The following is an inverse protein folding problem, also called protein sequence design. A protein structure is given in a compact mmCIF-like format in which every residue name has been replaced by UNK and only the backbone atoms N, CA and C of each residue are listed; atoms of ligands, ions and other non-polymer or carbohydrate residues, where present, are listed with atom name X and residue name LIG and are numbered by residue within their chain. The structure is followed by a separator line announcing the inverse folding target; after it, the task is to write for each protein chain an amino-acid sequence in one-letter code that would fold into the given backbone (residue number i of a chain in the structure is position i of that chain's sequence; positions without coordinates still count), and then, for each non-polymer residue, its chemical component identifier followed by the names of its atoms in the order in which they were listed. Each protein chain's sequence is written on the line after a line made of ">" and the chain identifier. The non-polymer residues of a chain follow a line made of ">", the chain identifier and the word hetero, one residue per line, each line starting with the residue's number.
data_IF_998179454148
#
_entry.id   IF_998179454148
#
_cell.length_a   1.000
_cell.length_b   1.000
_cell.length_c   1.000
_cell.angle_alpha   90.00
_cell.angle_beta   90.00
_cell.angle_gamma   90.00
#
_symmetry.space_group_name_H-M   'P 1'
#
loop_
_entity.id
_entity.type
_entity.pdbx_description
1 polymer ?
#
# COMPACT_ATOMS: atom_id res chain seq x y z
N UNK A 1 -15.05 1.35 0.27
CA UNK A 1 -14.41 2.34 0.01
C UNK A 1 -13.79 2.73 -1.44
N UNK A 2 -13.64 2.94 -2.19
CA UNK A 2 -13.66 2.94 -4.07
C UNK A 2 -11.89 2.32 -3.89
N UNK A 3 -11.96 1.43 -4.60
CA UNK A 3 -11.09 0.74 -4.90
C UNK A 3 -10.54 0.32 -6.75
N UNK A 4 -9.23 1.10 -7.19
CA UNK A 4 -8.85 0.57 -8.94
C UNK A 4 -8.84 -0.52 -8.79
N UNK A 5 -9.03 -1.58 -9.59
CA UNK A 5 -8.71 -2.75 -10.03
C UNK A 5 -8.57 -2.93 -11.24
N UNK A 6 -7.77 -4.26 -11.43
CA UNK A 6 -7.30 -4.76 -12.68
C UNK A 6 -8.31 -6.50 -13.07
N UNK A 7 -9.41 -6.21 -13.41
CA UNK A 7 -10.12 -7.28 -13.48
C UNK A 7 -9.79 -8.42 -14.09
N UNK A 8 -8.63 -8.05 -15.08
CA UNK A 8 -8.39 -8.72 -16.54
C UNK A 8 -7.48 -7.93 -17.11
N UNK A 9 -6.66 -8.73 -18.02
CA UNK A 9 -5.41 -7.98 -19.08
C UNK A 9 -6.36 -6.87 -19.92
N UNK A 10 -5.56 -5.69 -19.67
CA UNK A 10 -6.07 -4.69 -20.53
C UNK A 10 -7.46 -4.03 -19.44
N UNK A 11 -8.04 -4.45 -18.79
CA UNK A 11 -9.28 -4.26 -18.35
C UNK A 11 -8.94 -3.65 -16.54
N UNK A 12 -9.39 -2.33 -16.77
CA UNK A 12 -9.87 -1.71 -15.21
C UNK A 12 -11.12 -0.99 -14.57
N UNK A 13 -11.37 -1.21 -13.70
CA UNK A 13 -12.62 -0.88 -13.13
C UNK A 13 -12.10 -0.09 -12.00
N UNK A 14 -13.19 0.74 -11.53
CA UNK A 14 -13.45 1.04 -9.83
C UNK A 14 -14.64 0.19 -9.25
N UNK A 15 -14.25 -0.33 -7.87
CA UNK A 15 -15.07 -1.74 -7.84
C UNK A 15 -15.01 -0.71 -6.20
N UNK A 16 -16.21 -0.89 -5.29
CA UNK A 16 -16.27 -1.19 -4.08
C UNK A 16 -16.22 -2.25 -3.02
N UNK A 17 -14.27 -1.95 -2.37
CA UNK A 17 -14.88 -2.79 -1.39
C UNK A 17 -14.61 -2.39 0.04
N UNK A 18 -14.62 -2.92 1.07
CA UNK A 18 -14.42 -2.91 2.69
C UNK A 18 -13.51 -1.68 3.24
N UNK A 19 -13.10 -1.06 3.67
CA UNK A 19 -12.34 -0.44 4.45
C UNK A 19 -11.76 -0.98 5.00
N UNK A 20 -10.44 -1.26 4.74
CA UNK A 20 -9.23 -2.55 5.68
C UNK A 20 -9.18 -1.88 7.35
N UNK A 21 -8.92 -3.15 8.12
CA UNK A 21 -8.56 -2.74 9.18
C UNK A 21 -7.38 -2.90 9.72
N UNK A 22 -6.73 -2.20 10.44
CA UNK A 22 -5.17 -1.93 10.71
C UNK A 22 -4.87 -3.12 11.92
N UNK A 23 -4.28 -4.32 11.55
CA UNK A 23 -4.18 -4.91 12.71
C UNK A 23 -3.19 -4.15 13.73
N UNK A 24 -2.02 -5.23 14.69
CA UNK A 24 -1.62 -4.93 15.34
C UNK A 24 -0.25 -3.85 15.40
N UNK A 25 0.33 -4.38 14.22
CA UNK A 25 1.57 -3.00 13.49
C UNK A 25 1.34 -2.57 12.34
N UNK A 26 0.18 -2.68 12.34
CA UNK A 26 -0.56 -1.75 11.05
C UNK A 26 -1.32 -0.63 11.57
N UNK A 27 -1.33 0.85 10.61
CA UNK A 27 -1.74 1.86 10.31
C UNK A 27 -2.65 2.22 9.10
N UNK A 28 -4.15 2.63 9.15
CA UNK A 28 -4.95 3.01 8.19
C UNK A 28 -4.25 4.14 8.20
N UNK A 29 -4.31 4.32 6.37
CA UNK A 29 -3.91 5.79 5.89
C UNK A 29 -5.29 6.05 5.04
N UNK A 30 -5.75 7.06 4.87
CA UNK A 30 -6.32 7.90 4.22
C UNK A 30 -5.38 8.52 2.63
N UNK A 31 -5.60 7.96 1.79
CA UNK A 31 -5.27 8.22 0.49
C UNK A 31 -5.23 9.61 -0.16
N UNK A 32 -4.29 10.75 -0.05
CA UNK A 32 -4.40 11.90 -0.42
C UNK A 32 -3.78 12.03 -2.24
N UNK A 33 -2.61 11.25 -2.24
CA UNK A 33 -2.25 11.53 -3.57
C UNK A 33 -1.33 10.05 -3.61
N UNK A 34 -1.82 9.84 -5.36
CA UNK A 34 -0.90 8.42 -6.06
C UNK A 34 -0.60 9.27 -7.26
N UNK A 35 0.74 8.62 -7.40
CA UNK A 35 1.20 8.40 -9.24
C UNK A 35 1.10 7.07 -9.98
N UNK A 36 0.94 7.64 -11.07
CA UNK A 36 0.54 6.30 -11.86
C UNK A 36 2.49 5.77 -12.36
N UNK A 37 3.18 4.56 -11.66
CA UNK A 37 3.80 4.56 -12.59
C UNK A 37 3.91 3.73 -14.12
N UNK A 38 4.68 4.50 -15.19
CA UNK A 38 4.57 3.93 -16.56
C UNK A 38 4.90 2.72 -16.60
N UNK A 39 5.87 2.29 -16.12
CA UNK A 39 6.42 0.66 -16.14
C UNK A 39 5.54 0.03 -15.36
N UNK A 40 6.09 -0.27 -13.99
CA UNK A 40 5.09 -1.11 -13.27
C UNK A 40 3.53 -1.40 -13.65
N UNK A 41 2.19 -0.08 -13.32
CA UNK A 41 1.31 -0.15 -13.61
C UNK A 41 1.14 -0.62 -14.33
N UNK A 42 1.61 -0.36 -15.81
CA UNK A 42 0.99 -1.28 -17.51
C UNK A 42 1.70 -2.03 -17.22
N UNK A 43 2.54 -2.67 -17.23
CA UNK A 43 2.87 -4.16 -17.00
C UNK A 43 1.86 -4.83 -16.19
N UNK A 44 1.53 -4.28 -15.26
CA UNK A 44 0.60 -4.75 -14.53
C UNK A 44 -1.02 -4.68 -14.94
N UNK A 45 -1.27 -3.76 -15.45
CA UNK A 45 -2.66 -4.12 -16.27
C UNK A 45 -2.71 -4.52 -17.49
N UNK A 46 -1.55 -4.75 -18.51
CA UNK A 46 -1.32 -5.95 -19.39
C UNK A 46 -1.38 -7.42 -19.57
N UNK A 47 -0.88 -7.42 -17.74
CA UNK A 47 -1.37 -9.17 -17.48
C UNK A 47 0.38 -9.05 -17.73
N UNK A 48 1.41 -8.40 -17.82
CA UNK A 48 2.86 -9.13 -18.24
C UNK A 48 4.00 -8.74 -17.05
N UNK A 49 3.47 -8.51 -15.75
CA UNK A 49 3.89 -8.20 -14.68
C UNK A 49 4.44 -9.72 -14.15
N UNK A 50 5.81 -10.10 -14.14
CA UNK A 50 6.25 -11.55 -13.77
C UNK A 50 6.01 -12.28 -12.35
N UNK A 51 5.29 -13.12 -12.57
CA UNK A 51 4.42 -13.43 -11.15
C UNK A 51 2.96 -13.00 -10.70
N UNK A 52 2.41 -12.44 -11.74
CA UNK A 52 1.51 -11.90 -11.44
C UNK A 52 -0.32 -12.45 -12.51
N UNK A 53 0.73 -13.11 -13.26
CA UNK A 53 -0.21 -13.45 -14.84
C UNK A 53 -1.49 -13.87 -14.96
N UNK A 54 -1.48 -14.92 -13.21
CA UNK A 54 -2.89 -15.49 -13.11
C UNK A 54 -3.26 -15.00 -12.12
N UNK A 55 -2.99 -13.78 -11.53
CA UNK A 55 -3.41 -12.82 -10.08
C UNK A 55 -4.49 -11.90 -10.51
N UNK A 56 -5.92 -12.01 -11.72
CA UNK A 56 -6.75 -11.21 -11.55
C UNK A 56 -7.45 -11.92 -10.39
N UNK A 57 -8.69 -10.92 -10.43
CA UNK A 57 -8.77 -9.55 -10.28
C UNK A 57 -7.44 -9.40 -9.13
N UNK A 58 -6.86 -7.95 -9.24
CA UNK A 58 -6.25 -7.08 -7.71
C UNK A 58 -6.48 -5.96 -7.90
N UNK A 59 -6.17 -5.43 -6.62
CA UNK A 59 -6.06 -3.55 -6.69
C UNK A 59 -4.27 -3.24 -7.44
N UNK A 60 -5.10 -1.95 -7.74
CA UNK A 60 -3.22 -1.77 -8.34
C UNK A 60 -2.96 -0.55 -8.09
N UNK A 61 -1.79 0.38 -8.23
CA UNK A 61 -1.22 1.54 -7.49
C UNK A 61 -0.25 0.66 -6.81
N UNK A 62 0.88 1.40 -6.33
CA UNK A 62 1.88 1.09 -5.22
C UNK A 62 2.89 2.60 -5.41
N UNK A 63 2.49 3.76 -5.86
CA UNK A 63 3.34 4.84 -5.14
C UNK A 63 2.04 6.01 -4.60
N UNK A 64 1.46 5.93 -3.82
CA UNK A 64 0.88 6.94 -3.21
C UNK A 64 1.19 7.12 -1.73
N UNK A 65 0.58 8.68 -0.96
CA UNK A 65 0.85 8.80 0.15
C UNK A 65 -0.24 9.61 0.80
N UNK A 66 -0.61 9.34 2.13
CA UNK A 66 -2.00 9.86 2.65
C UNK A 66 -1.53 9.94 4.16
N UNK A 67 -2.85 10.31 4.70
CA UNK A 67 -2.40 10.48 6.26
C UNK A 67 -3.35 9.35 6.98
N UNK A 68 -2.29 9.42 7.96
CA UNK A 68 -2.91 8.47 8.72
C UNK A 68 -3.74 8.73 10.12
N UNK A 69 -4.89 7.84 9.85
CA UNK A 69 -6.18 8.06 10.45
C UNK A 69 -6.37 7.00 12.14
N UNK A 70 -5.62 5.85 11.83
CA UNK A 70 -5.83 4.72 12.92
C UNK A 70 -4.52 4.36 12.96
N UNK A 71 -4.41 3.87 14.38
CA UNK A 71 -2.80 3.41 14.64
C UNK A 71 -3.61 1.88 15.01
N UNK A 72 -2.49 0.54 14.94
CA UNK A 72 -2.87 -0.09 15.61
C UNK A 72 -1.98 -0.50 17.29
N UNK A 73 -1.78 -1.27 17.64
CA UNK A 73 -2.13 -1.38 19.39
C UNK A 73 -0.15 -1.66 19.33
N UNK A 74 0.39 -1.82 18.30
CA UNK A 74 1.94 -2.29 18.32
C UNK A 74 2.51 -1.14 17.85
N UNK A 75 1.96 -0.38 16.65
CA UNK A 75 2.45 0.74 16.40
C UNK A 75 3.29 2.06 16.82
N UNK A 76 4.05 2.46 16.67
CA UNK A 76 5.56 3.18 17.19
C UNK A 76 5.67 4.08 16.11
N UNK A 77 5.73 4.34 15.22
CA UNK A 77 6.34 5.04 13.97
C UNK A 77 5.84 5.74 13.50
N UNK A 78 4.18 5.41 13.49
CA UNK A 78 3.04 5.88 12.61
C UNK A 78 2.25 7.00 14.00
N UNK A 79 1.62 8.18 13.63
CA UNK A 79 0.86 8.86 14.41
C UNK A 79 -0.35 8.99 13.57
N UNK A 80 -1.26 9.30 14.24
CA UNK A 80 -2.35 9.54 13.75
C UNK A 80 -2.54 11.17 13.29
N UNK A 81 -2.80 11.49 12.10
CA UNK A 81 -2.32 13.19 11.32
C UNK A 81 -1.58 13.22 10.76
N UNK A 82 -0.22 12.37 11.20
CA UNK A 82 0.99 12.22 10.69
C UNK A 82 0.99 11.77 8.84
N UNK A 83 1.87 11.91 7.89
CA UNK A 83 1.51 11.73 6.61
C UNK A 83 2.41 10.06 6.34
N UNK A 84 2.56 9.25 5.68
CA UNK A 84 2.41 8.21 5.30
C UNK A 84 3.26 7.97 3.99
N UNK A 85 4.33 7.62 3.45
CA UNK A 85 4.55 6.95 2.04
C UNK A 85 3.62 4.98 2.71
N UNK A 86 2.61 5.01 1.51
CA UNK A 86 2.12 3.93 0.69
C UNK A 86 1.89 3.32 -0.10
N UNK A 87 0.84 3.08 -0.64
CA UNK A 87 0.49 2.08 -1.43
C UNK A 87 0.22 0.74 -1.66
N UNK A 88 0.37 0.33 -0.83
CA UNK A 88 0.38 -1.86 -0.66
C UNK A 88 -0.74 -1.48 0.36
N UNK A 89 -1.45 -2.37 -0.19
CA UNK A 89 -2.80 -2.95 0.88
C UNK A 89 -3.01 -4.76 0.89
N UNK A 90 -2.13 -5.18 2.03
CA UNK A 90 -1.98 -6.49 2.70
C UNK A 90 -2.94 -6.93 3.48
N UNK A 91 -4.14 -6.87 3.12
CA UNK A 91 -5.38 -7.33 3.68
C UNK A 91 -6.03 -8.61 3.60
N UNK A 92 -6.28 -9.90 4.17
CA UNK A 92 -7.04 -10.98 4.08
C UNK A 92 -8.18 -10.63 3.65
N UNK A 93 -9.50 -9.72 4.77
CA UNK A 93 -10.54 -9.51 4.50
C UNK A 93 -10.73 -9.22 2.78
N UNK A 94 -9.54 -8.65 1.83
CA UNK A 94 -10.15 -8.20 1.15
C UNK A 94 -9.66 -9.21 -0.05
N UNK A 95 -8.77 -10.22 -0.13
CA UNK A 95 -8.51 -11.68 -0.37
C UNK A 95 -9.89 -12.77 -0.38
N UNK A 96 -10.47 -12.37 0.62
CA UNK A 96 -11.70 -13.52 0.94
C UNK A 96 -13.16 -12.68 -0.03
N UNK A 97 -12.70 -12.10 -1.11
CA UNK A 97 -13.35 -10.86 -2.02
C UNK A 97 -13.32 -11.08 -3.09
N UNK A 98 -12.62 -12.32 -3.33
CA UNK A 98 -11.75 -12.64 -4.71
C UNK A 98 -10.89 -11.92 -5.10
N UNK A 99 -10.39 -10.05 -4.71
CA UNK A 99 -9.82 -9.60 -4.83
C UNK A 99 -8.27 -9.91 -4.47
N UNK A 100 -7.51 -10.06 -5.02
CA UNK A 100 -5.90 -9.95 -4.70
C UNK A 100 -5.60 -9.13 -4.15
N UNK A 101 -4.77 -9.05 -3.11
CA UNK A 101 -4.16 -7.71 -2.08
C UNK A 101 -2.69 -7.45 -2.55
N UNK A 102 -2.09 -6.74 -1.89
CA UNK A 102 -0.71 -6.37 -2.18
C UNK A 102 -0.82 -5.31 -2.42
N UNK A 103 -1.35 -4.47 -3.73
CA UNK A 103 -1.32 -3.29 -4.86
C UNK A 103 -2.58 -3.00 -3.86
N UNK A 104 -2.52 -1.58 -3.94
CA UNK A 104 -3.36 -0.05 -3.51
C UNK A 104 -3.74 1.16 -3.60
N UNK A 105 -1.97 1.26 -3.96
CA UNK A 105 -2.04 3.03 -3.78
C UNK A 105 -3.12 3.88 -5.03
N UNK A 106 -4.26 3.30 -5.84
CA UNK A 106 -5.67 3.69 -5.72
C UNK A 106 -6.23 3.29 -5.25
N UNK A 107 -6.77 2.73 -3.91
CA UNK A 107 -7.44 2.77 -3.14
C UNK A 107 -7.80 4.52 -2.27
N UNK A 108 -8.93 4.53 -1.93
CA UNK A 108 -9.12 5.56 -1.02
C UNK A 108 -8.42 5.24 0.41
N UNK A 109 -8.44 4.12 0.72
CA UNK A 109 -7.43 3.81 2.33
C UNK A 109 -6.64 2.47 1.66
N UNK A 110 -5.55 2.89 2.93
CA UNK A 110 -4.43 1.41 2.44
C UNK A 110 -4.07 1.20 4.06
N UNK A 111 -3.55 -0.23 4.08
CA UNK A 111 -2.82 0.20 5.18
C UNK A 111 -0.80 0.09 4.64
N UNK A 112 -0.53 0.62 6.22
CA UNK A 112 0.75 0.60 6.47
C UNK A 112 1.69 -0.46 7.40
N UNK A 113 2.84 -1.00 7.12
CA UNK A 113 3.12 -1.79 8.38
C UNK A 113 4.31 -0.82 9.05
N UNK A 114 4.40 -0.82 10.27
CA UNK A 114 5.34 -0.23 11.03
C UNK A 114 6.39 -1.02 11.36
N UNK A 115 7.32 -1.29 9.76
CA UNK A 115 8.43 -2.60 9.67
C UNK A 115 9.60 -2.07 10.96
N UNK A 116 9.34 -1.16 11.98
CA UNK A 116 10.94 -0.87 12.59
C UNK A 116 10.02 -1.41 14.54
N UNK A 117 9.05 -0.92 14.02
CA UNK A 117 8.28 -2.03 15.44
C UNK A 117 8.50 -3.42 15.30
N UNK A 118 8.24 -4.00 14.39
CA UNK A 118 8.19 -5.25 14.19
C UNK A 118 9.86 -5.94 14.66
N UNK A 119 10.81 -5.21 13.90
CA UNK A 119 12.45 -5.71 14.10
C UNK A 119 12.65 -5.28 15.41
N UNK A 120 12.03 -4.30 16.35
CA UNK A 120 12.15 -3.89 17.83
C UNK A 120 11.43 -5.39 18.49
N UNK A 121 10.87 -6.09 18.12
CA UNK A 121 9.90 -6.93 18.43
C UNK A 121 10.26 -8.59 18.19
N UNK A 122 11.30 -8.03 17.40
CA UNK A 122 11.52 -9.77 17.11
C UNK A 122 10.93 -10.60 16.16
N UNK A 123 9.35 -9.81 15.31
CA UNK A 123 8.47 -10.55 14.36
C UNK A 123 9.40 -10.29 12.85
N UNK A 124 9.55 -9.95 12.67
CA UNK A 124 10.22 -9.45 11.11
C UNK A 124 10.73 -10.64 10.12
N UNK A 125 9.25 -11.31 9.96
CA UNK A 125 9.42 -12.73 9.35
C UNK A 125 8.37 -13.33 8.70
N UNK A 126 8.59 -13.48 7.85
CA UNK A 126 7.21 -14.12 6.78
C UNK A 126 6.51 -15.15 7.71
N UNK A 127 6.89 -15.84 8.55
CA UNK A 127 6.23 -16.66 9.95
C UNK A 127 4.93 -15.41 10.70
N UNK A 128 5.13 -13.78 11.06
CA UNK A 128 4.35 -13.04 10.97
C UNK A 128 3.85 -12.22 10.13
N UNK A 129 3.98 -12.94 8.67
CA UNK A 129 3.62 -11.72 8.11
C UNK A 129 4.12 -10.60 6.99
N UNK A 130 5.26 -10.54 7.78
CA UNK A 130 6.60 -9.29 7.31
C UNK A 130 6.96 -9.82 6.23
N UNK A 131 6.91 -9.13 5.35
CA UNK A 131 7.88 -8.54 3.76
C UNK A 131 8.66 -7.69 3.57
N UNK A 132 9.85 -7.59 2.83
CA UNK A 132 11.37 -6.72 2.69
C UNK A 132 9.95 -5.45 2.18
N UNK A 133 9.21 -5.01 1.68
CA UNK A 133 8.51 -4.20 1.01
C UNK A 133 7.80 -3.57 2.47
N UNK A 134 8.10 -3.73 3.34
CA UNK A 134 7.33 -3.06 4.75
C UNK A 134 8.07 -1.93 4.65
N UNK A 135 9.53 -1.95 4.65
CA UNK A 135 10.66 -1.31 4.64
C UNK A 135 10.36 0.44 4.02
N UNK A 136 9.68 -0.10 3.04
CA UNK A 136 8.88 1.10 2.42
C UNK A 136 8.42 2.09 2.60
N UNK A 137 7.59 1.83 3.35
CA UNK A 137 6.79 2.16 4.45
C UNK A 137 7.06 3.00 4.94
N UNK A 138 7.15 4.39 5.12
CA UNK A 138 7.70 5.18 6.08
C UNK A 138 6.79 6.93 6.61
N UNK A 139 7.19 7.28 7.54
CA UNK A 139 6.55 8.46 7.99
C UNK A 139 7.29 9.62 7.21
N UNK A 140 6.22 10.47 6.53
CA UNK A 140 6.57 11.49 5.41
C UNK A 140 7.12 12.98 6.58
N UNK A 141 8.12 13.73 6.34
CA UNK A 141 8.31 14.82 7.36
C UNK A 141 7.67 15.72 7.26
N UNK A 142 7.05 16.34 8.40
CA UNK A 142 6.26 17.57 8.80
C UNK A 142 6.68 18.86 7.76
N UNK A 143 5.80 19.01 6.83
CA UNK A 143 5.71 20.06 5.96
C UNK A 143 6.58 20.16 4.35
N UNK A 144 6.17 18.80 4.56
CA UNK A 144 6.18 18.24 2.64
C UNK A 144 4.54 18.11 2.33
N UNK A 145 4.10 18.72 1.20
CA UNK A 145 2.68 18.88 0.49
C UNK A 145 3.16 17.16 0.12
N UNK A 146 1.58 16.37 0.30
CA UNK A 146 1.65 15.25 -0.20
C UNK A 146 1.57 15.22 -2.06
N UNK A 147 1.58 16.11 -3.35
CA UNK A 147 2.11 16.45 -4.05
C UNK A 147 3.72 15.78 -4.32
N UNK A 148 4.07 16.74 -3.44
CA UNK A 148 5.76 16.38 -3.08
C UNK A 148 6.49 15.24 -2.70
N UNK A 149 5.48 14.63 -1.39
CA UNK A 149 5.78 13.80 -0.70
C UNK A 149 5.55 11.87 -1.57
N UNK A 150 4.84 12.37 -2.64
CA UNK A 150 4.50 11.35 -3.62
C UNK A 150 5.66 10.84 -4.91
N UNK A 151 6.70 11.86 -4.48
CA UNK A 151 7.58 11.63 -5.78
C UNK A 151 8.75 10.90 -4.61
N UNK A 152 8.82 10.59 -3.45
CA UNK A 152 10.04 10.05 -3.02
C UNK A 152 9.39 8.58 -2.89
N UNK A 153 8.27 8.11 -3.18
CA UNK A 153 8.03 6.42 -3.79
C UNK A 153 8.98 6.22 -5.23
N UNK A 154 9.07 7.48 -5.87
CA UNK A 154 9.84 7.12 -7.42
C UNK A 154 10.97 7.63 -7.03
N UNK A 155 11.51 8.19 -6.35
CA UNK A 155 12.71 8.49 -6.17
C UNK A 155 13.92 7.62 -5.09
N UNK A 156 13.20 6.89 -4.59
CA UNK A 156 13.68 6.07 -3.90
C UNK A 156 13.98 5.13 -4.64
N UNK A 157 12.93 4.32 -5.62
CA UNK A 157 13.77 3.29 -6.78
C UNK A 157 14.45 3.61 -7.57
N UNK A 158 15.02 4.79 -7.70
CA UNK A 158 16.32 5.83 -9.10
C UNK A 158 17.41 5.91 -7.63
N UNK A 159 17.44 5.71 -6.59
CA UNK A 159 18.73 6.20 -5.81
C UNK A 159 18.57 5.37 -4.59
N UNK A 160 17.98 4.25 -4.51
CA UNK A 160 18.58 2.97 -3.90
C UNK A 160 19.51 2.06 -4.54
#
# INVERSE_FOLDING_TARGET
>A
MKTVSVTDPGQVSLIDTPVPKPKAYQALVKTEVACICNNTDSELVAGHFPGMEESFPFALGHESIGKVIEVGARVRNFTVGQRAVSGLVFDDELETQDLKSGWGGFCEYVLVNDHEAMVEDEVNSEEHGWVEVFEIQTPVQVGIEPEDGVLLCTWREVLG
#
